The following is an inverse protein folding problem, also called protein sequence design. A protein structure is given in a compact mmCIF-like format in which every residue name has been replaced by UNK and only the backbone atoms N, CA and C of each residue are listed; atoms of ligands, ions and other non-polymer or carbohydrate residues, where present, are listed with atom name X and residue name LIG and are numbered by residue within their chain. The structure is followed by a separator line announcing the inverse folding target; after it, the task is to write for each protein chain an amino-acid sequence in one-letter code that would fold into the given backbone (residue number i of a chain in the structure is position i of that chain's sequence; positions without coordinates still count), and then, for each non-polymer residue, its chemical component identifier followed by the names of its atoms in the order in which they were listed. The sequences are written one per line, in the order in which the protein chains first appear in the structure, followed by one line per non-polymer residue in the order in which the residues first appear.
data_IF_003693155645
#
_entry.id   IF_003693155645
#
_cell.length_a   1.000
_cell.length_b   1.000
_cell.length_c   1.000
_cell.angle_alpha   90.00
_cell.angle_beta   90.00
_cell.angle_gamma   90.00
#
_symmetry.space_group_name_H-M   'P 1'
#
loop_
_entity.id
_entity.type
_entity.pdbx_description
1 polymer ?
#
# COMPACT_ATOMS: atom_id res chain seq x y z
N UNK A 1 39.19 7.57 8.91
CA UNK A 1 39.66 6.18 9.01
C UNK A 1 39.85 5.94 7.16
N UNK A 2 40.67 5.67 6.68
CA UNK A 2 40.66 4.59 5.28
C UNK A 2 39.99 3.99 5.17
N UNK A 3 39.33 3.64 4.02
CA UNK A 3 38.69 2.53 3.70
C UNK A 3 39.17 1.92 2.66
N UNK A 4 40.17 0.44 2.57
CA UNK A 4 40.99 -0.18 1.71
C UNK A 4 40.54 -0.09 0.84
N UNK A 5 41.33 0.12 -0.46
CA UNK A 5 41.04 -0.17 -2.04
C UNK A 5 41.48 -1.38 -2.27
N UNK A 6 40.06 -2.22 -2.95
CA UNK A 6 40.94 -3.48 -3.50
C UNK A 6 41.40 -3.48 -4.91
N UNK A 7 42.96 -4.21 -5.29
CA UNK A 7 42.81 -4.10 -6.44
C UNK A 7 42.24 -5.17 -7.69
N UNK A 8 41.42 -5.49 -7.32
CA UNK A 8 40.17 -6.38 -8.35
C UNK A 8 39.12 -6.32 -7.70
N UNK A 9 38.07 -6.19 -8.18
CA UNK A 9 36.71 -6.36 -7.15
C UNK A 9 35.88 -5.08 -6.74
N UNK A 10 35.40 -4.41 -6.25
CA UNK A 10 34.34 -3.87 -5.92
C UNK A 10 33.27 -4.33 -4.60
N UNK A 11 34.30 -4.76 -3.80
CA UNK A 11 33.67 -5.58 -2.82
C UNK A 11 33.00 -4.43 -1.41
N UNK A 12 31.81 -3.69 -2.14
CA UNK A 12 31.41 -2.68 -1.15
C UNK A 12 30.27 -3.63 -0.44
N UNK A 13 30.42 -3.62 0.97
CA UNK A 13 29.70 -4.40 2.14
C UNK A 13 28.43 -4.01 1.68
N UNK A 14 27.12 -4.61 2.10
CA UNK A 14 25.86 -4.40 1.88
C UNK A 14 24.94 -3.61 2.49
N UNK A 15 25.62 -2.89 4.05
CA UNK A 15 25.01 -2.13 4.65
C UNK A 15 25.74 -0.25 4.20
N UNK A 16 26.86 -0.79 3.03
CA UNK A 16 27.51 0.85 2.67
C UNK A 16 26.59 1.43 1.21
N UNK A 17 25.40 0.39 0.70
CA UNK A 17 25.11 0.85 -0.86
C UNK A 17 23.87 1.94 0.03
N UNK A 18 24.77 3.27 0.04
CA UNK A 18 24.04 4.66 0.06
C UNK A 18 23.20 4.07 -1.44
N UNK A 19 22.98 4.10 -2.25
CA UNK A 19 22.45 4.37 -3.64
C UNK A 19 21.01 3.58 -3.16
N UNK A 20 20.82 2.26 -2.38
CA UNK A 20 19.73 1.64 -2.19
C UNK A 20 19.09 2.46 -1.01
N UNK A 21 19.65 2.84 -0.21
CA UNK A 21 18.91 3.64 1.11
C UNK A 21 18.60 5.21 0.18
N UNK A 22 18.78 5.67 -0.62
CA UNK A 22 18.44 6.92 -1.33
C UNK A 22 17.05 6.50 -2.26
N UNK A 23 17.29 5.06 -2.79
CA UNK A 23 15.70 4.83 -3.34
C UNK A 23 15.01 4.25 -2.88
N UNK A 24 14.93 3.93 -1.91
CA UNK A 24 13.86 3.49 -0.83
C UNK A 24 13.19 4.48 -0.14
N UNK A 25 14.08 5.99 0.31
CA UNK A 25 13.94 6.77 0.68
C UNK A 25 13.11 7.57 -0.27
N UNK A 26 13.38 7.46 -1.51
CA UNK A 26 12.88 8.34 -2.36
C UNK A 26 11.07 7.18 -3.03
N UNK A 27 11.48 6.40 -2.94
CA UNK A 27 10.08 5.46 -3.53
C UNK A 27 9.23 6.09 -2.15
N UNK A 28 9.37 5.94 -0.63
CA UNK A 28 8.55 6.02 -0.23
C UNK A 28 8.07 7.75 0.08
N UNK A 29 9.20 8.69 -0.12
CA UNK A 29 8.37 9.88 -0.61
C UNK A 29 7.29 9.89 -1.74
N UNK A 30 7.95 9.35 -2.64
CA UNK A 30 7.02 8.89 -4.28
C UNK A 30 5.95 9.06 -3.72
N UNK A 31 5.87 7.72 -2.99
CA UNK A 31 4.24 6.92 -2.61
C UNK A 31 3.69 7.85 -1.24
N UNK A 32 4.38 8.08 -0.02
CA UNK A 32 3.86 9.44 0.79
C UNK A 32 2.83 10.21 -0.24
N UNK A 33 3.52 10.73 -1.20
CA UNK A 33 3.14 12.40 -1.74
C UNK A 33 2.34 11.53 -2.81
N UNK A 34 2.11 10.47 -3.37
CA UNK A 34 0.85 10.24 -3.88
C UNK A 34 -0.23 9.77 -3.41
N UNK A 35 -0.18 9.41 -2.39
CA UNK A 35 -1.15 8.82 -0.80
C UNK A 35 -1.76 10.18 -0.71
N UNK A 36 -1.17 11.52 -0.29
CA UNK A 36 -1.59 12.65 0.03
C UNK A 36 -2.13 13.48 -1.26
N UNK A 37 -2.32 12.80 -2.18
CA UNK A 37 -2.76 13.58 -3.97
C UNK A 37 -1.77 14.67 -4.18
N UNK A 38 -0.32 14.34 -4.53
CA UNK A 38 0.34 15.33 -4.54
C UNK A 38 0.72 15.12 -6.30
N UNK A 39 0.85 16.03 -7.28
CA UNK A 39 0.71 15.90 -8.12
C UNK A 39 2.16 15.55 -8.45
N UNK A 40 1.93 14.13 -9.45
CA UNK A 40 3.92 14.57 -10.21
C UNK A 40 4.65 14.95 -10.54
N UNK A 41 4.22 16.35 -11.10
CA UNK A 41 5.33 18.09 -11.09
C UNK A 41 5.75 18.33 -9.73
N UNK A 42 4.76 18.63 -8.90
CA UNK A 42 5.23 19.17 -7.63
C UNK A 42 5.96 17.84 -6.64
N UNK A 43 5.96 16.15 -6.68
CA UNK A 43 6.73 15.79 -6.54
C UNK A 43 7.80 15.65 -7.15
N UNK A 44 8.47 15.63 -8.46
CA UNK A 44 9.80 16.23 -8.71
C UNK A 44 9.96 17.34 -8.28
N UNK A 45 9.65 18.71 -8.30
CA UNK A 45 10.07 19.94 -7.72
C UNK A 45 10.63 19.48 -6.15
N UNK A 46 9.55 18.31 -5.29
CA UNK A 46 10.32 18.00 -4.12
C UNK A 46 11.37 17.53 -4.15
N UNK A 47 11.54 16.59 -4.66
CA UNK A 47 12.80 15.48 -5.03
C UNK A 47 13.89 16.28 -5.10
N UNK A 48 13.51 17.19 -6.02
CA UNK A 48 14.89 17.97 -6.59
C UNK A 48 15.10 19.21 -5.46
N UNK A 49 14.51 19.52 -4.49
CA UNK A 49 14.73 20.41 -3.14
C UNK A 49 15.97 19.42 -1.99
N UNK A 50 15.41 18.08 -2.31
CA UNK A 50 15.99 17.46 -0.90
C UNK A 50 17.03 17.07 -1.61
N UNK A 51 17.92 17.73 -3.23
CA UNK A 51 19.19 17.34 -3.87
C UNK A 51 18.95 16.21 -4.21
N UNK A 52 18.14 15.41 -5.08
CA UNK A 52 17.86 13.99 -5.31
C UNK A 52 18.40 14.67 -7.19
N UNK A 53 19.34 14.98 -7.42
CA UNK A 53 19.00 15.16 -8.78
C UNK A 53 18.84 14.27 -9.75
N UNK A 54 18.13 14.40 -10.94
CA UNK A 54 18.04 13.35 -11.48
C UNK A 54 16.56 12.80 -12.04
N UNK A 55 15.31 12.56 -10.98
CA UNK A 55 14.39 12.04 -10.99
C UNK A 55 13.14 12.63 -12.00
N UNK A 56 13.38 12.45 -13.02
CA UNK A 56 12.07 12.53 -14.13
C UNK A 56 10.64 12.80 -14.03
N UNK A 57 9.68 13.30 -14.28
CA UNK A 57 8.20 13.08 -14.46
C UNK A 57 7.88 12.06 -14.77
N UNK A 58 8.75 11.00 -15.50
CA UNK A 58 8.55 9.66 -15.98
C UNK A 58 8.72 8.54 -15.02
N UNK A 59 9.69 9.17 -14.63
CA UNK A 59 10.34 8.09 -13.72
C UNK A 59 9.47 8.34 -12.06
N UNK A 60 8.55 9.25 -11.73
CA UNK A 60 7.88 9.30 -10.24
C UNK A 60 6.83 8.47 -11.35
N UNK A 61 5.89 8.64 -12.29
CA UNK A 61 4.94 8.07 -12.81
C UNK A 61 5.35 6.04 -12.63
N UNK A 62 6.79 5.86 -13.30
CA UNK A 62 7.22 4.34 -13.36
C UNK A 62 7.12 4.40 -12.01
N UNK A 63 7.42 4.33 -11.39
CA UNK A 63 7.25 4.27 -9.32
C UNK A 63 5.80 4.49 -8.69
N UNK A 64 4.86 5.23 -9.35
CA UNK A 64 3.31 5.24 -8.80
C UNK A 64 2.80 4.04 -9.43
N UNK A 65 3.24 3.92 -10.91
CA UNK A 65 2.47 2.23 -11.73
C UNK A 65 3.42 1.04 -10.69
N UNK A 66 4.41 1.06 -9.96
CA UNK A 66 4.97 0.12 -9.54
C UNK A 66 4.25 -0.38 -8.94
N UNK A 67 3.83 0.93 -7.50
CA UNK A 67 2.86 0.95 -6.15
C UNK A 67 2.04 0.32 -6.75
N UNK A 68 0.96 0.99 -7.94
CA UNK A 68 -0.25 0.47 -8.12
C UNK A 68 -0.17 -1.72 -8.54
N UNK A 69 0.57 -2.02 -9.00
CA UNK A 69 0.84 -2.99 -9.54
C UNK A 69 1.24 -3.60 -7.91
N UNK A 70 2.03 -3.40 -6.72
CA UNK A 70 1.82 -3.71 -5.66
C UNK A 70 0.81 -4.27 -4.73
N UNK A 71 -0.12 -2.65 -4.85
CA UNK A 71 -1.50 -2.62 -4.51
C UNK A 71 -2.24 -3.82 -4.70
N UNK A 72 -2.54 -3.91 -6.69
CA UNK A 72 -3.08 -5.13 -6.93
C UNK A 72 -2.79 -6.28 -6.63
N UNK A 73 -1.53 -6.57 -6.46
CA UNK A 73 -0.95 -7.94 -6.23
C UNK A 73 -1.66 -8.26 -5.04
N UNK A 74 -1.60 -7.47 -4.05
CA UNK A 74 -2.18 -7.82 -3.26
C UNK A 74 -3.61 -7.18 -2.67
N UNK A 75 -4.40 -7.24 -3.51
CA UNK A 75 -5.66 -6.76 -3.17
C UNK A 75 -6.17 -8.55 -4.02
N UNK A 76 -5.69 -9.03 -4.93
CA UNK A 76 -5.50 -10.05 -5.82
C UNK A 76 -5.29 -10.84 -5.07
N UNK A 77 -3.88 -11.26 -3.87
CA UNK A 77 -3.26 -12.42 -3.73
C UNK A 77 -4.01 -13.54 -2.99
N UNK A 78 -4.00 -14.66 -3.17
CA UNK A 78 -4.69 -15.83 -2.32
C UNK A 78 -4.27 -16.10 -0.68
N UNK A 79 -5.67 -16.16 -0.14
CA UNK A 79 -5.88 -16.38 0.90
C UNK A 79 -6.08 -18.07 1.55
N UNK A 80 -4.70 -18.50 1.97
CA UNK A 80 -4.28 -20.14 1.69
C UNK A 80 -3.81 -20.61 3.23
N UNK A 81 -4.39 -19.62 4.25
CA UNK A 81 -4.78 -19.52 5.77
C UNK A 81 -6.03 -19.63 6.70
N UNK A 82 -6.34 -20.75 7.03
CA UNK A 82 -7.78 -20.41 8.33
C UNK A 82 -7.80 -19.02 9.01
N UNK A 83 -8.55 -18.38 8.58
CA UNK A 83 -8.66 -17.02 9.76
C UNK A 83 -9.74 -17.13 10.70
N UNK A 84 -9.65 -17.68 11.40
CA UNK A 84 -11.11 -18.09 12.73
C UNK A 84 -11.56 -16.71 13.26
N UNK A 85 -10.90 -15.27 13.31
CA UNK A 85 -11.64 -14.59 13.81
C UNK A 85 -11.10 -12.87 12.90
N UNK A 86 -11.75 -12.49 12.13
CA UNK A 86 -12.04 -11.06 10.71
C UNK A 86 -12.45 -10.12 11.77
N UNK A 87 -11.89 -8.87 11.50
CA UNK A 87 -12.31 -7.70 12.15
C UNK A 87 -12.79 -6.68 10.74
N UNK A 88 -13.91 -6.16 10.47
CA UNK A 88 -13.78 -5.55 9.81
C UNK A 88 -13.73 -3.71 10.08
N UNK A 89 -13.56 -2.93 9.29
CA UNK A 89 -13.49 -1.47 9.79
C UNK A 89 -13.50 -0.85 8.25
N UNK A 90 -13.95 0.58 8.34
CA UNK A 90 -14.45 1.43 7.23
C UNK A 90 -13.65 2.56 7.73
N UNK A 91 -12.84 3.20 6.74
CA UNK A 91 -12.37 4.92 7.23
C UNK A 91 -12.95 5.70 6.00
N UNK A 92 -13.52 6.87 5.87
CA UNK A 92 -13.14 7.99 4.98
C UNK A 92 -12.21 8.28 5.03
N UNK A 93 -11.68 8.59 3.16
CA UNK A 93 -10.49 9.25 2.78
C UNK A 93 -10.79 10.25 1.86
N UNK A 94 -10.52 11.40 2.02
CA UNK A 94 -10.53 12.23 1.17
C UNK A 94 -9.44 12.17 -0.57
N UNK A 95 -9.86 11.60 -1.17
CA UNK A 95 -8.93 11.51 -2.45
C UNK A 95 -9.66 12.22 -3.40
N UNK A 96 -8.62 12.31 -4.18
CA UNK A 96 -8.34 14.08 -5.50
C UNK A 96 -8.71 13.04 -6.49
N UNK A 97 -9.37 13.04 -7.33
CA UNK A 97 -10.01 12.44 -8.33
C UNK A 97 -10.33 13.64 -9.44
N UNK A 98 -10.09 13.37 -10.87
CA UNK A 98 -10.59 14.93 -12.04
C UNK A 98 -10.51 16.10 -11.26
N UNK A 99 -9.49 16.67 -10.79
CA UNK A 99 -9.39 18.17 -10.13
C UNK A 99 -10.75 18.39 -8.75
N UNK A 100 -11.29 17.25 -8.53
CA UNK A 100 -12.06 17.49 -7.42
C UNK A 100 -12.07 16.38 -6.35
N UNK A 101 -11.59 17.17 -5.29
CA UNK A 101 -12.06 16.24 -3.66
C UNK A 101 -13.33 15.71 -3.65
N UNK A 102 -13.12 14.44 -2.96
CA UNK A 102 -13.79 13.36 -2.94
C UNK A 102 -13.98 12.48 -1.62
N UNK A 103 -14.83 12.62 -0.98
CA UNK A 103 -14.12 11.36 0.27
C UNK A 103 -15.22 9.90 -0.10
N UNK A 104 -13.81 9.25 -0.27
CA UNK A 104 -14.03 7.84 -0.37
C UNK A 104 -13.93 6.72 0.86
N UNK A 105 -14.69 6.09 0.88
CA UNK A 105 -14.93 4.92 1.55
C UNK A 105 -13.86 3.63 1.45
N UNK A 106 -12.97 4.00 2.79
CA UNK A 106 -12.19 3.10 2.54
C UNK A 106 -12.18 1.61 3.60
N UNK A 107 -12.37 0.23 3.15
CA UNK A 107 -13.04 -1.13 3.51
C UNK A 107 -11.95 -1.87 4.18
N UNK A 108 -11.79 -2.25 5.23
CA UNK A 108 -10.22 -3.11 5.49
C UNK A 108 -10.76 -4.09 6.46
N UNK A 109 -10.32 -5.40 5.63
CA UNK A 109 -10.03 -6.79 6.71
C UNK A 109 -9.07 -6.87 7.36
N UNK A 110 -9.06 -7.42 8.30
CA UNK A 110 -7.76 -8.09 9.18
C UNK A 110 -8.17 -9.27 9.76
N UNK A 111 -7.20 -10.48 9.56
CA UNK A 111 -7.98 -11.40 9.87
C UNK A 111 -6.40 -12.27 10.93
N UNK A 112 -7.19 -12.67 11.72
CA UNK A 112 -5.82 -13.40 12.88
C UNK A 112 -6.27 -15.10 12.10
N UNK A 113 -4.83 -15.58 12.14
CA UNK A 113 -4.42 -16.81 11.84
C UNK A 113 -4.70 -17.70 13.24
N UNK A 114 -4.89 -19.16 13.06
CA UNK A 114 -4.97 -19.90 13.91
C UNK A 114 -3.54 -20.11 14.95
N UNK A 115 -2.38 -19.54 14.22
CA UNK A 115 -1.24 -19.13 15.13
C UNK A 115 -1.34 -17.75 16.14
N UNK A 116 -2.22 -16.92 15.60
CA UNK A 116 -2.37 -16.18 16.36
C UNK A 116 -1.95 -14.80 15.81
N UNK A 117 -1.02 -14.56 14.52
CA UNK A 117 -0.79 -14.08 13.91
C UNK A 117 -1.54 -12.72 12.99
N UNK A 118 -1.81 -11.99 12.89
CA UNK A 118 -3.04 -10.97 12.95
C UNK A 118 -2.17 -10.27 11.48
N UNK A 119 -3.03 -9.79 10.53
CA UNK A 119 -2.60 -9.47 9.35
C UNK A 119 -3.82 -8.62 8.40
N UNK A 120 -3.37 -7.48 7.76
CA UNK A 120 -4.48 -7.08 6.34
C UNK A 120 -4.48 -8.41 5.37
N UNK A 121 -5.79 -8.59 5.16
CA UNK A 121 -6.55 -9.58 4.29
C UNK A 121 -6.97 -8.68 2.92
N UNK A 122 -7.84 -7.87 3.18
CA UNK A 122 -8.73 -7.18 2.10
C UNK A 122 -8.55 -5.59 2.76
N UNK A 123 -8.58 -4.84 1.33
CA UNK A 123 -8.49 -3.69 1.61
C UNK A 123 -9.64 -3.39 0.07
N UNK A 124 -10.09 -2.38 0.27
CA UNK A 124 -11.06 -1.83 -1.33
C UNK A 124 -11.54 -0.25 -0.52
N UNK A 125 -12.12 0.14 -2.21
CA UNK A 125 -12.23 1.77 -1.54
C UNK A 125 -14.07 1.60 -2.90
N UNK A 126 -14.67 2.39 -2.27
CA UNK A 126 -16.04 3.09 -2.73
C UNK A 126 -16.41 4.68 -2.63
N UNK A 127 -17.33 5.29 -3.38
CA UNK A 127 -17.53 5.59 -2.93
C UNK A 127 -18.54 6.38 -1.94
N UNK A 128 -19.15 5.35 -1.53
CA UNK A 128 -20.43 5.37 -0.12
C UNK A 128 -19.63 3.62 0.45
N UNK A 129 -19.95 4.14 2.10
CA UNK A 129 -19.99 2.93 2.74
C UNK A 129 -21.15 2.26 2.59
N UNK A 130 -22.02 1.17 1.77
CA UNK A 130 -22.75 0.99 2.15
C UNK A 130 -22.71 -0.55 1.64
N UNK A 131 -23.78 -1.47 1.70
CA UNK A 131 -24.18 -2.94 1.68
C UNK A 131 -23.45 -3.14 0.67
N UNK A 132 -23.80 -3.02 -0.73
CA UNK A 132 -23.08 -2.80 -2.24
C UNK A 132 -21.48 -3.22 -2.20
N UNK A 133 -21.12 -2.12 -1.63
CA UNK A 133 -19.46 -2.55 -1.35
C UNK A 133 -18.96 -3.14 -0.31
N UNK A 134 -19.76 -3.48 0.64
CA UNK A 134 -19.72 -4.38 2.07
C UNK A 134 -19.74 -6.22 1.11
N UNK A 135 -20.98 -5.94 0.42
CA UNK A 135 -21.29 -7.23 0.30
C UNK A 135 -20.00 -7.88 -0.88
N UNK A 136 -19.89 -6.87 -1.95
CA UNK A 136 -18.82 -6.63 -3.20
C UNK A 136 -17.56 -7.03 -3.00
N UNK A 137 -16.84 -6.54 -1.23
CA UNK A 137 -15.68 -6.73 -0.72
C UNK A 137 -15.79 -8.35 -0.03
N UNK A 138 -16.85 -8.79 0.59
CA UNK A 138 -16.96 -9.89 1.64
C UNK A 138 -16.76 -10.89 0.32
N UNK A 139 -17.64 -11.07 -0.69
CA UNK A 139 -17.62 -11.82 -2.02
C UNK A 139 -15.93 -11.94 -2.30
N UNK A 140 -15.57 -10.93 -2.42
CA UNK A 140 -13.89 -11.09 -3.26
C UNK A 140 -13.30 -11.53 -2.05
N UNK A 141 -13.20 -11.10 -0.81
CA UNK A 141 -12.30 -12.49 0.32
C UNK A 141 -12.63 -13.95 0.36
N UNK A 142 -14.18 -14.23 0.11
CA UNK A 142 -14.64 -15.79 0.39
C UNK A 142 -13.78 -16.32 -1.66
N UNK A 143 -13.69 -15.23 -2.39
CA UNK A 143 -13.08 -16.02 -3.71
C UNK A 143 -11.77 -15.91 -3.34
N UNK A 144 -10.96 -15.25 -2.74
CA UNK A 144 -9.68 -15.28 -2.50
C UNK A 144 -9.04 -16.36 -1.63
N UNK A 145 -10.65 -17.64 -1.05
CA UNK A 145 -10.27 -18.29 -0.68
C UNK A 145 -9.83 -17.94 1.34
N UNK A 146 -10.93 -16.68 1.94
CA UNK A 146 -11.32 -16.72 2.98
C UNK A 146 -12.13 -18.07 3.41
N UNK A 147 -11.58 -18.62 4.84
CA UNK A 147 -12.35 -19.96 5.27
C UNK A 147 -12.11 -19.82 7.18
N UNK A 148 -12.52 -20.76 7.43
CA UNK A 148 -12.79 -20.94 8.75
C UNK A 148 -13.03 -20.09 9.80
N UNK A 149 -14.04 -19.01 9.24
CA UNK A 149 -14.20 -17.78 10.33
C UNK A 149 -15.73 -18.37 11.43
N UNK A 150 -14.86 -18.23 12.39
CA UNK A 150 -15.64 -17.96 13.73
C UNK A 150 -16.53 -17.22 14.08
N UNK A 151 -15.29 -16.00 14.19
CA UNK A 151 -16.21 -14.77 14.70
C UNK A 151 -16.05 -13.60 13.56
N UNK A 152 -16.67 -12.76 12.92
CA UNK A 152 -16.73 -11.53 12.65
C UNK A 152 -17.09 -10.85 13.42
N UNK A 153 -16.11 -9.48 13.85
CA UNK A 153 -16.33 -8.44 14.66
C UNK A 153 -16.25 -7.05 13.75
N UNK A 154 -17.02 -5.86 13.75
CA UNK A 154 -17.32 -4.56 12.87
C UNK A 154 -17.62 -3.45 14.05
N UNK A 155 -17.73 -2.84 13.46
CA UNK A 155 -19.21 -1.55 14.13
C UNK A 155 -19.81 -1.48 13.37
N UNK A 156 -21.22 -1.85 14.16
CA UNK A 156 -22.41 -1.98 13.82
C UNK A 156 -22.94 -1.37 12.27
N UNK A 157 -22.46 -1.10 11.23
CA UNK A 157 -22.68 -0.25 10.62
C UNK A 157 -24.07 -0.79 9.75
N UNK A 158 -24.56 -0.10 9.47
CA UNK A 158 -26.18 -0.49 8.86
C UNK A 158 -25.99 -0.87 7.15
N UNK A 159 -24.77 -1.12 6.67
CA UNK A 159 -24.29 -1.27 5.48
C UNK A 159 -23.62 -2.91 5.63
N UNK A 160 -23.12 -2.91 6.54
CA UNK A 160 -22.78 -4.38 6.78
C UNK A 160 -23.43 -5.80 7.60
#
# INVERSE_FOLDING_TARGET
MAIPKLRTGTDVPRWVEARRRGEHALVAVVAEASVQGVSTRKVEALVQTLGIAGISKSEVSRLCAALDAQTDAFRTRRLDAEYPYVWFDARYAHVREDNRVQSMAVVVAYGVRSDGVREVRGLDVGLSEDVVLWRAFMQGLVARGLRGVKLVISDAHVGL
#
